data_IF_247742572486
#
_entry.id   IF_247742572486
#
_cell.length_a   1.000
_cell.length_b   1.000
_cell.length_c   1.000
_cell.angle_alpha   90.00
_cell.angle_beta   90.00
_cell.angle_gamma   90.00
#
_symmetry.space_group_name_H-M   'P 1'
#
loop_
_entity.id
_entity.type
_entity.pdbx_description
1 polymer ?
#
# COMPACT_ATOMS: atom_id res chain seq x y z
N UNK A 1 5.34 9.14 4.69
CA UNK A 1 5.42 10.36 4.21
C UNK A 1 4.55 10.13 3.32
N UNK A 2 3.34 11.14 3.00
CA UNK A 2 2.90 11.42 1.87
C UNK A 2 3.33 11.24 0.85
N UNK A 3 2.29 10.67 -0.57
CA UNK A 3 3.01 10.40 -1.78
C UNK A 3 2.81 11.86 -2.71
N UNK A 4 3.27 12.07 -3.26
CA UNK A 4 3.56 13.63 -4.48
C UNK A 4 2.56 13.20 -5.30
N UNK A 5 2.46 14.13 -6.50
CA UNK A 5 0.96 14.20 -7.09
C UNK A 5 1.63 13.46 -8.23
N UNK A 6 2.70 12.95 -8.31
CA UNK A 6 3.02 12.26 -9.71
C UNK A 6 2.77 10.81 -9.53
N UNK A 7 2.78 10.63 -7.91
CA UNK A 7 2.43 9.17 -7.46
C UNK A 7 1.14 8.07 -8.58
N UNK A 8 1.72 6.83 -8.62
CA UNK A 8 0.36 6.29 -8.41
C UNK A 8 -0.57 5.73 -8.10
N UNK A 9 -1.83 5.85 -8.02
CA UNK A 9 -2.74 5.49 -6.82
C UNK A 9 -3.81 4.70 -7.47
N UNK A 10 -3.96 3.86 -6.12
CA UNK A 10 -4.82 2.65 -6.64
C UNK A 10 -6.15 2.79 -5.70
N UNK A 11 -7.00 1.90 -6.56
CA UNK A 11 -8.38 2.43 -5.73
C UNK A 11 -8.21 1.87 -4.76
N UNK A 12 -9.37 2.25 -3.88
CA UNK A 12 -9.23 2.11 -2.11
C UNK A 12 -9.81 1.21 -2.09
N UNK A 13 -9.88 0.53 -0.93
CA UNK A 13 -10.74 -0.75 -0.57
C UNK A 13 -12.29 -0.33 0.05
N UNK A 14 -13.03 -1.08 -0.18
CA UNK A 14 -14.11 -0.58 -0.56
C UNK A 14 -15.15 -1.45 0.61
N UNK A 15 -14.48 -2.31 1.75
CA UNK A 15 -14.83 -2.50 3.36
C UNK A 15 -14.58 -1.39 4.19
N UNK A 16 -15.71 -0.99 5.46
CA UNK A 16 -14.81 -0.38 6.43
C UNK A 16 -15.18 -1.67 7.63
N UNK A 17 -14.57 -1.32 8.52
CA UNK A 17 -14.94 -1.66 9.96
C UNK A 17 -15.68 -0.59 11.10
N UNK A 18 -16.93 0.12 10.22
CA UNK A 18 -17.98 0.69 10.82
C UNK A 18 -18.62 -0.07 11.83
N UNK A 19 -19.10 -1.40 12.36
CA UNK A 19 -19.34 -2.06 13.59
C UNK A 19 -18.51 -1.25 14.78
N UNK A 20 -16.72 -0.78 14.38
CA UNK A 20 -16.36 0.21 15.82
C UNK A 20 -16.51 1.79 15.50
N UNK A 21 -17.33 1.95 14.73
CA UNK A 21 -17.17 3.63 14.42
C UNK A 21 -18.14 4.47 15.45
N UNK A 22 -17.19 5.48 15.91
CA UNK A 22 -17.63 6.22 17.48
C UNK A 22 -19.05 6.35 17.24
N UNK A 23 -19.98 6.13 17.76
CA UNK A 23 -21.42 6.65 17.87
C UNK A 23 -22.18 5.06 17.66
N UNK A 24 -21.22 3.94 17.38
CA UNK A 24 -22.35 2.99 17.29
C UNK A 24 -22.70 2.09 18.11
N UNK A 25 -23.56 1.04 18.62
CA UNK A 25 -23.71 0.10 19.45
C UNK A 25 -22.52 -0.83 19.68
N UNK A 26 -22.38 -1.25 21.01
CA UNK A 26 -21.30 -2.02 21.34
C UNK A 26 -22.14 -2.96 22.39
N UNK A 27 -21.27 -4.14 22.46
CA UNK A 27 -22.03 -4.94 23.64
C UNK A 27 -21.88 -5.28 24.49
N UNK A 28 -20.39 -4.92 24.64
CA UNK A 28 -20.12 -4.98 26.49
C UNK A 28 -19.06 -4.25 26.89
N UNK A 29 -19.21 -3.24 28.04
CA UNK A 29 -18.96 -2.36 28.36
C UNK A 29 -17.38 -2.13 28.61
N UNK A 30 -16.37 -1.35 28.35
CA UNK A 30 -14.86 -1.54 28.71
C UNK A 30 -14.14 -2.35 27.53
N UNK A 31 -14.66 -3.07 26.79
CA UNK A 31 -14.45 -3.79 25.23
C UNK A 31 -13.34 -2.78 24.84
N UNK A 32 -12.30 -2.62 24.08
CA UNK A 32 -11.84 -1.97 23.37
C UNK A 32 -11.75 -2.72 21.54
N UNK A 33 -11.28 -1.43 21.07
CA UNK A 33 -11.02 -1.53 19.60
C UNK A 33 -10.68 -0.88 18.58
N UNK A 34 -10.58 -1.01 17.80
CA UNK A 34 -10.06 0.43 16.61
C UNK A 34 -10.56 0.17 15.03
N UNK A 35 -11.15 1.78 15.37
CA UNK A 35 -11.56 2.32 13.74
C UNK A 35 -10.65 2.65 12.99
N UNK A 36 -10.67 2.08 11.46
CA UNK A 36 -9.70 2.14 10.73
C UNK A 36 -10.44 2.81 9.90
N UNK A 37 -10.23 3.61 8.32
CA UNK A 37 -10.32 4.16 7.44
C UNK A 37 -9.68 4.21 6.69
N UNK A 38 -9.29 3.60 5.59
CA UNK A 38 -8.83 4.18 4.04
C UNK A 38 -8.69 5.68 4.00
N UNK A 39 -7.24 5.89 3.42
CA UNK A 39 -7.28 7.31 2.80
C UNK A 39 -6.83 7.31 1.53
N UNK A 40 -5.90 6.77 1.39
CA UNK A 40 -4.63 6.53 0.34
C UNK A 40 -4.24 5.23 -0.32
N UNK A 41 -4.47 5.01 -1.62
CA UNK A 41 -3.13 3.48 -1.82
C UNK A 41 -2.43 3.54 -2.77
N UNK A 42 -1.47 3.44 -2.91
CA UNK A 42 -0.15 4.29 -3.45
C UNK A 42 0.80 2.98 -3.96
N UNK A 43 1.64 3.72 -4.92
CA UNK A 43 3.01 2.74 -5.32
C UNK A 43 3.78 3.49 -5.14
N UNK A 44 4.51 3.77 -4.02
CA UNK A 44 6.10 3.68 -3.90
C UNK A 44 6.89 2.98 -4.16
N UNK A 45 7.05 3.80 -5.44
CA UNK A 45 8.47 3.42 -6.21
C UNK A 45 9.66 3.76 -5.55
N UNK A 46 10.77 2.42 -5.41
CA UNK A 46 12.10 2.55 -4.86
C UNK A 46 12.90 2.64 -6.52
N UNK A 47 13.01 1.62 -6.58
CA UNK A 47 13.97 1.69 -8.23
C UNK A 47 13.21 1.53 -9.56
N UNK A 48 13.98 1.88 -10.23
CA UNK A 48 13.77 1.84 -11.75
C UNK A 48 14.83 1.62 -12.57
N UNK A 49 14.37 0.91 -13.33
CA UNK A 49 15.30 0.89 -15.26
C UNK A 49 14.87 1.48 -16.25
N UNK A 50 15.63 1.62 -16.79
CA UNK A 50 15.44 2.21 -18.28
C UNK A 50 15.63 0.87 -18.99
N UNK A 51 14.99 0.74 -20.41
CA UNK A 51 14.56 -1.02 -21.12
C UNK A 51 13.98 -0.07 -22.41
N UNK A 52 14.51 -0.60 -23.10
CA UNK A 52 14.52 -0.40 -24.98
C UNK A 52 13.96 -1.83 -25.45
N UNK A 53 13.32 -1.53 -26.66
CA UNK A 53 13.02 -2.72 -27.64
C UNK A 53 13.21 -1.95 -28.88
N UNK A 54 14.39 -2.46 -29.72
CA UNK A 54 15.03 -1.56 -30.99
C UNK A 54 14.34 -3.15 -31.95
N UNK A 55 14.02 -3.88 -31.75
CA UNK A 55 13.57 -4.49 -32.50
C UNK A 55 12.46 -4.70 -33.22
N UNK A 56 11.54 -5.03 -34.36
CA UNK A 56 10.41 -5.33 -35.33
C UNK A 56 9.79 -6.12 -34.22
N UNK A 57 10.13 -7.39 -33.09
CA UNK A 57 9.09 -7.85 -32.58
C UNK A 57 9.17 -7.45 -31.11
N UNK A 58 8.34 -7.66 -30.54
CA UNK A 58 8.04 -7.87 -28.77
C UNK A 58 9.05 -8.66 -28.66
N UNK A 59 9.85 -8.06 -27.07
CA UNK A 59 10.73 -8.79 -26.36
C UNK A 59 10.25 -8.29 -24.84
N UNK A 60 10.61 -9.86 -24.14
CA UNK A 60 10.68 -9.71 -22.60
C UNK A 60 11.62 -8.93 -21.98
N UNK A 61 11.33 -8.44 -20.87
CA UNK A 61 12.22 -7.15 -20.67
C UNK A 61 12.12 -7.89 -18.82
N UNK A 62 13.38 -7.63 -18.16
CA UNK A 62 13.47 -8.24 -16.85
C UNK A 62 14.92 -7.62 -15.99
N UNK A 63 14.51 -7.59 -15.08
CA UNK A 63 15.62 -6.70 -14.64
C UNK A 63 15.93 -7.49 -12.67
N UNK A 64 17.22 -7.36 -12.76
CA UNK A 64 17.32 -8.01 -11.29
C UNK A 64 17.56 -7.15 -9.99
N UNK A 65 17.07 -7.45 -9.19
CA UNK A 65 17.35 -6.32 -7.75
C UNK A 65 18.63 -6.62 -7.39
N UNK A 66 19.30 -5.18 -7.38
CA UNK A 66 20.58 -4.47 -7.08
C UNK A 66 20.66 -4.60 -5.62
N UNK A 67 19.55 -4.22 -5.37
CA UNK A 67 20.04 -3.75 -3.70
C UNK A 67 18.36 -3.97 -2.70
N UNK A 68 18.58 -4.92 -1.59
CA UNK A 68 17.44 -4.85 -1.10
C UNK A 68 16.64 -3.43 -0.36
N UNK A 69 15.70 -3.80 -0.38
CA UNK A 69 14.54 -2.81 -0.04
C UNK A 69 13.63 -3.51 0.82
N UNK A 70 13.17 -2.86 1.60
CA UNK A 70 12.04 -3.18 3.03
C UNK A 70 10.97 -2.43 3.24
N UNK A 71 9.89 -2.45 3.36
CA UNK A 71 8.47 -1.43 3.76
C UNK A 71 8.08 -1.97 4.82
N UNK A 72 8.27 -1.30 5.98
CA UNK A 72 7.33 -1.92 7.46
C UNK A 72 5.92 -1.40 7.71
N UNK A 73 5.48 -2.18 8.64
CA UNK A 73 4.48 -1.52 8.67
C UNK A 73 4.79 -0.14 9.97
N UNK A 74 3.99 1.12 9.72
CA UNK A 74 4.47 2.47 10.34
C UNK A 74 3.02 2.93 11.00
N UNK A 75 2.91 3.50 12.16
CA UNK A 75 1.78 3.91 13.32
C UNK A 75 3.00 5.35 13.86
N UNK A 76 1.48 6.23 13.69
CA UNK A 76 2.08 7.59 14.38
C UNK A 76 2.06 7.78 15.57
N UNK A 77 1.38 6.65 16.43
CA UNK A 77 1.58 6.88 17.68
C UNK A 77 2.15 5.57 18.22
N UNK A 78 1.91 5.42 19.53
CA UNK A 78 2.22 4.42 20.20
C UNK A 78 1.13 3.63 20.45
N UNK A 79 0.68 2.54 19.89
CA UNK A 79 -0.59 1.74 20.00
C UNK A 79 0.34 0.18 20.59
N UNK A 80 -0.49 -0.26 21.17
CA UNK A 80 -0.22 -2.00 21.17
C UNK A 80 -0.91 -2.54 20.64
N UNK A 81 0.07 -3.63 20.05
CA UNK A 81 -0.29 -4.49 19.23
C UNK A 81 -0.48 -3.77 17.63
N UNK A 82 0.39 -3.38 17.10
CA UNK A 82 0.73 -3.47 16.09
C UNK A 82 0.31 -4.18 14.15
N UNK A 83 0.43 -5.76 15.20
CA UNK A 83 0.32 -7.28 15.18
C UNK A 83 -1.07 -7.58 14.75
N UNK A 84 -2.44 -6.72 15.95
CA UNK A 84 -3.88 -6.95 15.61
C UNK A 84 -4.26 -6.01 14.92
N UNK A 85 -3.48 -5.00 15.09
CA UNK A 85 -3.81 -3.68 13.94
C UNK A 85 -3.90 -4.30 12.45
N UNK A 86 -2.50 -4.82 12.34
CA UNK A 86 -2.58 -5.31 11.03
C UNK A 86 -3.42 -6.27 10.17
N UNK A 87 -3.74 -7.04 11.61
CA UNK A 87 -5.20 -8.44 11.29
C UNK A 87 -6.04 -7.74 11.52
N UNK A 88 -6.15 -6.60 11.86
CA UNK A 88 -7.80 -5.64 11.84
C UNK A 88 -7.77 -5.58 10.30
N UNK A 89 -6.81 -4.78 9.96
CA UNK A 89 -7.20 -3.80 8.64
C UNK A 89 -7.01 -5.37 7.44
N UNK A 90 -6.24 -6.64 7.37
CA UNK A 90 -6.39 -7.54 6.65
C UNK A 90 -7.94 -8.06 6.71
N UNK A 91 -8.49 -8.31 7.74
CA UNK A 91 -9.89 -8.21 7.91
C UNK A 91 -10.63 -7.36 7.21
N UNK A 92 -10.52 -6.06 7.88
CA UNK A 92 -11.90 -5.61 7.44
C UNK A 92 -11.88 -4.85 5.82
N UNK A 93 -10.69 -4.91 5.32
CA UNK A 93 -10.14 -4.33 3.69
C UNK A 93 -9.67 -5.22 2.70
N UNK A 94 -9.35 -6.82 3.21
CA UNK A 94 -9.57 -7.64 2.34
C UNK A 94 -8.50 -7.59 1.87
N UNK A 95 -6.99 -7.30 1.86
CA UNK A 95 -5.65 -7.35 1.42
C UNK A 95 -4.89 -7.97 2.62
N UNK A 96 -3.86 -8.20 2.52
CA UNK A 96 -3.16 -8.71 3.55
C UNK A 96 -2.22 -7.64 4.04
N UNK A 97 -2.06 -7.30 5.56
CA UNK A 97 -1.09 -6.21 5.46
C UNK A 97 -0.02 -7.11 6.46
N UNK A 98 0.93 -6.98 6.57
CA UNK A 98 1.85 -7.45 7.52
C UNK A 98 3.27 -6.84 7.86
N UNK A 99 4.16 -7.30 8.66
CA UNK A 99 5.30 -5.54 9.38
C UNK A 99 5.80 -5.40 8.67
N UNK A 100 6.40 -6.53 7.27
CA UNK A 100 7.23 -5.86 6.66
C UNK A 100 7.50 -7.09 5.14
N UNK A 101 7.72 -6.21 4.11
CA UNK A 101 7.55 -6.52 3.03
C UNK A 101 9.35 -6.47 1.88
N UNK A 102 9.56 -6.92 1.76
CA UNK A 102 11.10 -6.79 1.12
C UNK A 102 11.09 -7.36 -0.54
N UNK A 103 11.96 -6.48 -1.34
CA UNK A 103 12.33 -7.08 -2.16
C UNK A 103 13.88 -7.76 -2.07
N UNK A 104 14.74 -8.90 -2.41
CA UNK A 104 15.44 -9.11 -1.95
C UNK A 104 16.65 -9.01 -3.02
N UNK A 105 17.89 -8.98 -2.35
CA UNK A 105 18.61 -9.06 -3.46
C UNK A 105 19.24 -10.29 -4.57
N UNK A 106 19.42 -10.07 -5.58
CA UNK A 106 19.31 -10.69 -7.21
C UNK A 106 17.76 -11.41 -7.13
N UNK A 107 16.86 -10.96 -6.70
CA UNK A 107 14.94 -11.37 -7.16
C UNK A 107 14.86 -10.58 -8.34
N UNK A 108 13.97 -11.48 -9.27
CA UNK A 108 14.04 -10.95 -10.79
C UNK A 108 12.62 -9.80 -10.26
N UNK A 109 12.09 -8.87 -11.79
CA UNK A 109 11.50 -8.00 -11.27
C UNK A 109 11.44 -8.46 -12.91
N UNK A 110 9.53 -8.73 -13.32
CA UNK A 110 9.58 -9.38 -14.40
C UNK A 110 9.50 -10.85 -14.79
N UNK A 111 9.31 -11.61 -15.77
CA UNK A 111 9.47 -10.75 -17.72
C UNK A 111 7.78 -9.82 -17.74
N UNK A 112 8.41 -8.58 -18.42
CA UNK A 112 7.55 -8.46 -19.21
C UNK A 112 7.73 -7.98 -20.66
N UNK A 113 6.15 -7.43 -21.17
CA UNK A 113 6.30 -7.41 -22.50
C UNK A 113 6.58 -6.20 -22.88
N UNK A 114 7.69 -5.76 -23.94
CA UNK A 114 7.77 -4.56 -24.11
C UNK A 114 7.93 -4.92 -25.56
N UNK A 115 6.53 -4.12 -26.12
CA UNK A 115 6.26 -4.03 -27.32
C UNK A 115 7.59 -3.39 -28.32
N UNK A 116 7.22 -3.75 -30.03
CA UNK A 116 8.27 -3.67 -30.49
C UNK A 116 8.33 -2.20 -30.66
N UNK A 117 9.96 -1.62 -31.05
CA UNK A 117 9.86 -0.20 -31.19
C UNK A 117 9.25 1.08 -29.81
N UNK A 118 9.07 0.12 -28.83
CA UNK A 118 8.94 0.88 -27.52
C UNK A 118 10.25 0.94 -27.01
N UNK A 119 10.43 2.11 -25.99
CA UNK A 119 10.91 2.21 -24.85
C UNK A 119 10.39 2.79 -23.65
N UNK A 120 11.11 2.33 -22.29
CA UNK A 120 10.25 2.97 -21.26
C UNK A 120 11.38 2.35 -19.88
N UNK A 121 10.37 2.59 -18.98
CA UNK A 121 11.01 1.65 -17.75
C UNK A 121 10.49 0.27 -17.16
N UNK A 122 11.16 -0.48 -16.47
CA UNK A 122 10.58 -0.72 -15.15
C UNK A 122 11.01 -0.31 -13.94
N UNK A 123 10.24 -0.27 -13.20
CA UNK A 123 9.63 0.10 -12.15
C UNK A 123 9.30 -0.70 -10.92
N UNK A 124 9.43 -0.72 -9.84
CA UNK A 124 9.55 -1.78 -8.48
C UNK A 124 9.47 -0.79 -7.14
N UNK A 125 8.71 -1.38 -6.29
CA UNK A 125 8.76 -1.15 -4.83
C UNK A 125 7.42 -1.66 -4.31
N UNK A 126 6.93 -0.95 -3.58
CA UNK A 126 5.59 -1.48 -2.79
C UNK A 126 4.13 -0.71 -2.56
N UNK A 127 3.32 -1.45 -2.89
CA UNK A 127 1.64 -1.09 -2.90
C UNK A 127 1.82 -0.77 -1.12
N UNK A 128 1.07 0.55 -0.92
CA UNK A 128 1.39 1.08 0.39
C UNK A 128 -0.17 1.73 0.65
N UNK A 129 -0.84 1.38 1.66
CA UNK A 129 -2.32 1.63 2.18
C UNK A 129 -1.95 3.43 3.03
N UNK A 130 -2.38 4.02 3.30
CA UNK A 130 -2.38 4.89 3.99
C UNK A 130 -3.78 5.37 4.53
N UNK A 131 -3.47 5.07 5.66
CA UNK A 131 -5.13 4.75 6.73
C UNK A 131 -5.14 5.73 8.00
N UNK A 132 -6.54 5.91 8.35
CA UNK A 132 -6.25 6.53 9.86
C UNK A 132 -6.92 5.52 10.72
N UNK A 133 -6.06 5.77 11.81
CA UNK A 133 -6.94 4.59 12.99
C UNK A 133 -7.30 5.70 14.10
N UNK A 134 -8.65 5.11 15.11
CA UNK A 134 -9.18 5.76 15.63
C UNK A 134 -9.75 4.35 17.08
N UNK A 135 -8.47 4.50 18.45
CA UNK A 135 -9.11 3.92 18.82
C UNK A 135 -10.45 3.91 19.78
N UNK A 136 -11.27 3.25 19.90
CA UNK A 136 -12.54 3.22 20.48
C UNK A 136 -12.87 2.40 21.70
N UNK A 137 -13.57 2.58 22.43
CA UNK A 137 -13.75 2.03 24.29
C UNK A 137 -15.57 1.58 24.05
N UNK A 138 -16.05 0.81 24.63
CA UNK A 138 -17.02 0.58 24.99
C UNK A 138 -17.84 1.45 26.18
N UNK A 139 -18.46 1.86 26.14
CA UNK A 139 -19.14 2.73 27.20
C UNK A 139 -20.21 2.03 27.61
N UNK A 140 -20.57 2.52 29.24
CA UNK A 140 -21.51 1.85 30.05
C UNK A 140 -22.84 1.83 29.09
N UNK A 141 -23.34 2.67 28.55
CA UNK A 141 -24.15 3.03 27.73
C UNK A 141 -24.18 2.29 26.57
N UNK A 142 -23.38 1.36 26.41
CA UNK A 142 -23.21 0.36 25.03
C UNK A 142 -22.93 1.09 23.94
N UNK A 143 -22.42 1.87 23.73
CA UNK A 143 -21.79 3.19 22.72
C UNK A 143 -20.38 3.26 22.48
N UNK A 144 -19.69 3.16 21.37
CA UNK A 144 -18.55 3.27 21.24
C UNK A 144 -18.02 4.25 21.55
N UNK A 145 -17.57 4.79 22.00
CA UNK A 145 -16.75 6.52 22.20
C UNK A 145 -14.84 6.21 21.72
N UNK A 146 -14.69 7.43 21.14
CA UNK A 146 -13.18 7.67 21.09
C UNK A 146 -12.31 7.23 22.00
N UNK A 147 -11.22 6.79 21.58
CA UNK A 147 -10.29 7.02 23.12
C UNK A 147 -9.12 7.41 22.10
N UNK A 148 -8.60 8.38 22.86
CA UNK A 148 -7.03 8.69 22.34
C UNK A 148 -7.63 9.80 21.66
N UNK A 149 -6.03 9.77 20.68
CA UNK A 149 -6.53 10.68 18.99
C UNK A 149 -6.28 10.33 18.25
N UNK A 150 -6.77 10.40 16.80
CA UNK A 150 -6.83 9.74 15.91
C UNK A 150 -4.83 9.77 15.34
N UNK A 151 -4.49 8.47 14.75
CA UNK A 151 -3.21 8.21 14.28
C UNK A 151 -3.25 8.25 12.89
N UNK A 152 -2.09 7.89 12.29
CA UNK A 152 -1.40 7.49 10.67
C UNK A 152 -0.97 6.15 11.07
N UNK A 153 -1.34 5.26 9.77
CA UNK A 153 -1.13 3.86 9.69
C UNK A 153 -0.47 4.17 8.21
N UNK A 154 0.90 3.09 8.23
CA UNK A 154 1.10 3.15 6.41
C UNK A 154 1.67 2.24 6.45
N UNK A 155 1.04 1.25 5.90
CA UNK A 155 0.83 -0.36 5.69
C UNK A 155 1.05 -0.88 4.22
N UNK A 156 2.55 -1.90 4.71
CA UNK A 156 2.61 -2.29 3.36
C UNK A 156 1.65 -3.44 2.73
N UNK A 157 0.76 -3.71 1.71
CA UNK A 157 0.44 -4.28 1.24
C UNK A 157 1.60 -6.02 0.64
N UNK A 158 2.29 -5.36 -0.24
CA UNK A 158 2.59 -6.57 -1.23
C UNK A 158 3.54 -5.89 -2.10
N UNK A 159 4.87 -6.05 -2.72
CA UNK A 159 5.77 -5.77 -3.71
C UNK A 159 5.32 -5.69 -4.80
N UNK A 160 5.81 -4.53 -5.74
CA UNK A 160 4.95 -4.00 -6.69
C UNK A 160 5.84 -3.93 -8.08
N UNK A 161 5.35 -4.31 -9.07
CA UNK A 161 6.19 -3.83 -9.98
C UNK A 161 5.20 -3.42 -11.06
N UNK A 162 5.70 -2.55 -12.19
CA UNK A 162 5.14 -2.35 -13.50
C UNK A 162 6.13 -2.18 -14.45
N UNK A 163 5.75 -2.26 -15.51
CA UNK A 163 6.16 -1.68 -17.25
C UNK A 163 5.97 -0.22 -17.40
N UNK A 164 6.56 0.72 -17.51
CA UNK A 164 5.67 1.93 -17.44
C UNK A 164 6.69 2.15 -19.08
N UNK A 165 5.50 2.49 -19.86
CA UNK A 165 6.15 2.70 -21.42
C UNK A 165 6.24 4.24 -21.91
N UNK A 166 7.19 4.93 -22.33
CA UNK A 166 7.17 6.30 -22.88
C UNK A 166 6.29 6.67 -24.06
N UNK A 167 5.64 7.36 -23.68
CA UNK A 167 4.49 8.12 -24.40
C UNK A 167 5.61 7.96 -25.77
N UNK A 168 5.47 8.41 -27.13
CA UNK A 168 5.99 8.61 -28.05
C UNK A 168 6.21 10.27 -28.23
N UNK A 169 7.28 10.74 -28.70
CA UNK A 169 7.54 11.91 -28.62
C UNK A 169 6.56 12.54 -29.53
N UNK A 170 5.60 13.51 -29.29
CA UNK A 170 5.09 14.57 -30.56
C UNK A 170 5.33 15.19 -31.04
N UNK A 171 6.85 15.76 -31.37
CA UNK A 171 7.35 16.73 -31.60
C UNK A 171 7.37 15.93 -33.60
N UNK A 172 7.27 16.28 -33.53
CA UNK A 172 7.93 16.14 -34.15
C UNK A 172 8.42 16.18 -35.09
N UNK A 173 8.11 15.92 -34.99
CA UNK A 173 8.69 16.07 -35.34
C UNK A 173 8.38 16.91 -35.87
#
# INVERSE_FOLDING_TARGET
MAPGEDAIHFELPQRWNDDYKPGTACSTPGDTGAYVTARDRWFKQTDAASVANHDSVDMPVTQTVTQTREQTFKVSAKVKGEGELAKIMTNTFGFTYVHEVHWKLNQKVGPYTLPAGQQGRLAWGFIILEAEGQNVRCTPDLVWKQSGKPYHISAPETKYAELQIDQAPHYNN
#
